data_IF_124566971761
#
_entry.id   IF_124566971761
#
_cell.length_a   1.000
_cell.length_b   1.000
_cell.length_c   1.000
_cell.angle_alpha   90.00
_cell.angle_beta   90.00
_cell.angle_gamma   90.00
#
_symmetry.space_group_name_H-M   'P 1'
#
loop_
_entity.id
_entity.type
_entity.pdbx_description
1 polymer ?
#
# COMPACT_ATOMS: atom_id res chain seq x y z
N UNK A 1 -18.73 -10.35 -1.81
CA UNK A 1 -18.62 -9.97 -3.15
C UNK A 1 -19.34 -8.58 -2.89
N UNK A 2 -18.17 -7.76 -4.02
CA UNK A 2 -18.67 -5.96 -3.95
C UNK A 2 -19.82 -6.08 -4.57
N UNK A 3 -20.79 -5.35 -4.18
CA UNK A 3 -21.79 -5.00 -5.09
C UNK A 3 -21.51 -4.23 -5.84
N UNK A 4 -21.45 -4.88 -7.88
CA UNK A 4 -20.78 -4.28 -8.42
C UNK A 4 -22.04 -2.93 -9.18
N UNK A 5 -21.45 -1.74 -9.14
CA UNK A 5 -21.82 -1.05 -9.66
C UNK A 5 -22.16 -1.17 -10.68
N UNK A 6 -23.62 -1.11 -11.23
CA UNK A 6 -24.72 -1.69 -12.32
C UNK A 6 -24.38 -0.73 -13.71
N UNK A 7 -24.34 -1.95 -14.53
CA UNK A 7 -24.53 -1.01 -16.28
C UNK A 7 -25.07 -1.83 -16.92
N UNK A 8 -25.28 -1.25 -17.91
CA UNK A 8 -26.09 -1.72 -19.31
C UNK A 8 -25.48 -3.07 -19.99
N UNK A 9 -24.25 -2.58 -20.24
CA UNK A 9 -23.36 -3.02 -21.05
C UNK A 9 -22.54 -4.76 -20.78
N UNK A 10 -22.90 -5.10 -21.69
CA UNK A 10 -22.55 -6.94 -21.85
C UNK A 10 -21.21 -7.15 -21.37
N UNK A 11 -20.44 -6.24 -22.83
CA UNK A 11 -19.34 -6.45 -22.62
C UNK A 11 -18.38 -6.21 -21.65
N UNK A 12 -17.71 -7.02 -20.90
CA UNK A 12 -17.18 -7.27 -18.91
C UNK A 12 -16.10 -6.12 -19.76
N UNK A 13 -14.96 -6.65 -20.52
CA UNK A 13 -13.59 -6.39 -20.99
C UNK A 13 -14.00 -4.62 -20.99
N UNK A 14 -14.88 -4.06 -22.03
CA UNK A 14 -14.82 -3.04 -22.22
C UNK A 14 -15.05 -2.09 -20.97
N UNK A 15 -16.01 -2.90 -20.12
CA UNK A 15 -16.78 -1.98 -19.09
C UNK A 15 -15.51 -1.66 -18.09
N UNK A 16 -14.54 -2.68 -17.98
CA UNK A 16 -13.07 -2.98 -17.23
C UNK A 16 -12.09 -1.96 -17.38
N UNK A 17 -12.07 -1.40 -18.98
CA UNK A 17 -11.01 -1.02 -19.72
C UNK A 17 -12.13 0.38 -19.28
N UNK A 18 -12.89 0.88 -20.04
CA UNK A 18 -13.63 2.58 -19.26
C UNK A 18 -14.00 2.99 -18.27
N UNK A 19 -13.85 1.67 -17.09
CA UNK A 19 -13.79 2.02 -15.73
C UNK A 19 -12.70 2.44 -15.26
N UNK A 20 -11.66 2.00 -15.58
CA UNK A 20 -10.22 2.16 -15.36
C UNK A 20 -9.91 3.94 -16.21
N UNK A 21 -10.26 4.24 -17.72
CA UNK A 21 -10.22 5.04 -17.48
C UNK A 21 -10.38 6.51 -17.05
N UNK A 22 -12.49 6.34 -16.55
CA UNK A 22 -12.69 7.37 -15.36
C UNK A 22 -12.41 7.12 -14.39
N UNK A 23 -11.52 6.35 -13.74
CA UNK A 23 -10.90 6.19 -12.28
C UNK A 23 -9.69 7.09 -12.64
N UNK A 24 -9.04 6.72 -13.45
CA UNK A 24 -7.67 7.77 -13.61
C UNK A 24 -7.81 8.94 -13.60
N UNK A 25 -8.87 9.31 -14.68
CA UNK A 25 -9.53 10.88 -14.86
C UNK A 25 -10.01 11.52 -13.82
N UNK A 26 -11.15 10.93 -12.86
CA UNK A 26 -11.71 11.32 -11.69
C UNK A 26 -10.53 11.50 -10.42
N UNK A 27 -9.61 10.76 -10.36
CA UNK A 27 -8.58 10.28 -9.48
C UNK A 27 -7.98 11.66 -9.48
N UNK A 28 -7.45 12.25 -10.80
CA UNK A 28 -6.74 13.22 -10.82
C UNK A 28 -7.13 14.47 -10.37
N UNK A 29 -8.74 14.95 -10.99
CA UNK A 29 -9.59 15.78 -11.15
C UNK A 29 -9.76 15.98 -9.23
N UNK A 30 -10.08 14.68 -8.39
CA UNK A 30 -10.60 14.97 -7.03
C UNK A 30 -9.30 15.50 -6.07
N UNK A 31 -8.04 14.88 -6.58
CA UNK A 31 -7.06 15.20 -5.78
C UNK A 31 -6.68 16.59 -6.04
N UNK A 32 -6.31 17.39 -7.46
CA UNK A 32 -6.27 18.66 -7.83
C UNK A 32 -7.46 19.80 -7.66
N UNK A 33 -8.90 19.40 -7.47
CA UNK A 33 -9.58 20.20 -7.09
C UNK A 33 -10.74 20.63 -6.46
N UNK A 34 -10.50 19.33 -5.76
CA UNK A 34 -11.23 18.72 -4.49
C UNK A 34 -12.38 17.46 -5.17
N UNK A 35 -13.27 17.17 -4.63
CA UNK A 35 -14.23 15.84 -4.43
C UNK A 35 -15.35 16.83 -4.73
N UNK A 36 -15.84 17.43 -3.82
CA UNK A 36 -17.12 18.30 -3.91
C UNK A 36 -16.73 19.46 -5.43
N UNK A 37 -15.90 20.34 -5.51
CA UNK A 37 -15.81 21.04 -6.77
C UNK A 37 -15.19 20.24 -7.93
N UNK A 38 -15.70 18.75 -8.15
CA UNK A 38 -15.30 18.58 -9.41
C UNK A 38 -16.66 18.10 -9.58
N UNK A 39 -17.13 18.29 -11.07
CA UNK A 39 -18.50 17.47 -11.36
C UNK A 39 -18.50 16.54 -12.06
N UNK A 40 -19.25 15.57 -12.53
CA UNK A 40 -19.53 14.36 -13.60
C UNK A 40 -19.15 14.91 -15.14
N UNK A 41 -19.63 16.40 -15.45
CA UNK A 41 -19.45 16.57 -16.49
C UNK A 41 -17.58 17.17 -16.64
N UNK A 42 -16.64 17.48 -15.92
CA UNK A 42 -15.66 17.59 -15.77
C UNK A 42 -15.30 16.54 -15.95
N UNK A 43 -15.38 15.31 -15.28
CA UNK A 43 -14.78 14.64 -15.90
C UNK A 43 -15.34 13.80 -16.75
N UNK A 44 -16.48 13.88 -17.53
CA UNK A 44 -16.64 13.28 -18.82
C UNK A 44 -15.66 14.11 -19.90
N UNK A 45 -15.77 15.71 -19.87
CA UNK A 45 -14.72 16.13 -20.80
C UNK A 45 -13.14 15.81 -20.37
N UNK A 46 -12.98 15.59 -19.57
CA UNK A 46 -11.50 14.82 -19.78
C UNK A 46 -11.11 13.44 -20.13
N UNK A 47 -12.73 12.79 -19.94
CA UNK A 47 -12.56 11.39 -20.67
C UNK A 47 -12.46 11.14 -22.50
N UNK A 48 -12.24 9.89 -23.04
CA UNK A 48 -12.01 10.22 -24.72
C UNK A 48 -13.67 9.77 -24.57
N UNK A 49 -14.37 9.90 -24.21
CA UNK A 49 -16.29 9.74 -24.37
C UNK A 49 -16.95 10.50 -23.49
N UNK A 50 -17.85 10.74 -24.40
CA UNK A 50 -18.68 11.82 -24.08
C UNK A 50 -19.24 11.73 -22.74
N UNK A 51 -20.45 12.98 -22.31
CA UNK A 51 -21.18 12.73 -20.65
C UNK A 51 -22.29 11.29 -20.98
N UNK A 52 -22.73 11.03 -22.09
CA UNK A 52 -24.19 10.33 -22.45
C UNK A 52 -23.43 8.68 -22.00
N UNK A 53 -22.13 8.30 -22.52
CA UNK A 53 -21.52 7.08 -22.23
C UNK A 53 -21.17 7.39 -21.14
N UNK A 54 -20.23 8.10 -20.37
CA UNK A 54 -20.00 8.53 -18.98
C UNK A 54 -21.00 7.18 -18.12
N UNK A 55 -22.20 8.10 -18.01
CA UNK A 55 -23.34 7.14 -17.10
C UNK A 55 -23.62 6.03 -17.22
N UNK A 56 -23.69 5.34 -18.94
CA UNK A 56 -23.81 3.83 -18.91
C UNK A 56 -22.45 2.68 -17.84
N UNK A 57 -21.59 3.54 -17.61
CA UNK A 57 -20.92 2.95 -16.36
C UNK A 57 -20.47 3.48 -15.07
N UNK A 58 -21.58 4.58 -14.70
CA UNK A 58 -21.13 5.20 -12.89
C UNK A 58 -22.64 6.17 -13.55
N UNK A 59 -23.30 5.99 -12.53
CA UNK A 59 -24.69 7.09 -11.82
C UNK A 59 -24.44 8.10 -11.17
N UNK A 60 -22.85 8.38 -10.37
CA UNK A 60 -22.92 9.01 -9.46
C UNK A 60 -21.23 9.47 -9.44
N UNK A 61 -20.85 10.42 -8.69
CA UNK A 61 -19.89 10.65 -7.89
C UNK A 61 -19.04 9.69 -7.43
N UNK A 62 -20.12 9.24 -6.12
CA UNK A 62 -19.65 8.72 -5.28
C UNK A 62 -19.46 7.31 -6.16
N UNK A 63 -19.88 6.85 -6.93
CA UNK A 63 -19.72 5.38 -7.91
C UNK A 63 -18.51 5.40 -8.19
N UNK A 64 -17.86 6.65 -8.77
CA UNK A 64 -16.80 7.00 -8.98
C UNK A 64 -15.86 6.75 -8.00
N UNK A 65 -15.55 6.93 -6.84
CA UNK A 65 -14.95 7.27 -5.57
C UNK A 65 -14.92 5.65 -5.26
N UNK A 66 -16.33 5.03 -5.24
CA UNK A 66 -16.16 3.51 -4.78
C UNK A 66 -15.66 2.65 -5.78
N UNK A 67 -15.44 2.91 -7.01
CA UNK A 67 -14.83 2.56 -8.12
C UNK A 67 -12.86 2.34 -7.93
N UNK A 68 -12.79 3.53 -7.43
CA UNK A 68 -11.45 3.93 -6.81
C UNK A 68 -11.14 2.48 -5.44
N UNK A 69 -11.79 2.61 -5.05
CA UNK A 69 -11.53 1.71 -3.65
C UNK A 69 -11.37 0.70 -4.15
N UNK A 70 -12.57 -0.29 -4.99
CA UNK A 70 -12.46 -1.28 -5.48
C UNK A 70 -11.26 -1.80 -6.09
N UNK A 71 -10.62 -0.93 -6.78
CA UNK A 71 -9.74 -0.91 -7.95
C UNK A 71 -8.30 -1.39 -6.64
N UNK A 72 -8.36 -0.39 -5.77
CA UNK A 72 -7.04 -0.86 -4.65
C UNK A 72 -7.19 -2.08 -3.73
N UNK A 73 -8.62 -2.36 -3.57
CA UNK A 73 -9.10 -3.57 -2.51
C UNK A 73 -8.58 -4.71 -3.36
N UNK A 74 -8.76 -4.61 -4.79
CA UNK A 74 -8.66 -5.67 -5.57
C UNK A 74 -6.86 -5.76 -5.78
N UNK A 75 -5.98 -4.91 -6.10
CA UNK A 75 -4.80 -4.61 -6.45
C UNK A 75 -4.24 -5.55 -4.74
N UNK A 76 -4.60 -4.52 -3.76
CA UNK A 76 -4.42 -5.08 -2.28
C UNK A 76 -4.42 -6.55 -2.18
N UNK A 77 -5.34 -7.14 -2.44
CA UNK A 77 -5.81 -8.92 -2.48
C UNK A 77 -4.97 -9.59 -3.40
N UNK A 78 -4.82 -9.27 -4.48
CA UNK A 78 -4.01 -9.83 -5.20
C UNK A 78 -2.05 -9.72 -5.19
N UNK A 79 -1.82 -8.74 -4.31
CA UNK A 79 -0.49 -8.82 -4.18
C UNK A 79 -0.30 -9.92 -2.90
N UNK A 80 -1.25 -9.48 -1.36
CA UNK A 80 -1.36 -9.96 -0.65
C UNK A 80 -1.27 -12.00 -0.84
N UNK A 81 -2.31 -11.88 -1.60
CA UNK A 81 -2.05 -14.00 -2.05
C UNK A 81 -1.37 -14.26 -2.81
N UNK A 82 -0.37 -13.49 -3.57
CA UNK A 82 0.99 -14.03 -3.74
C UNK A 82 2.44 -13.69 -2.83
N UNK A 83 1.94 -13.86 -1.88
CA UNK A 83 2.78 -13.61 -0.74
C UNK A 83 3.03 -15.04 -0.52
N UNK A 84 4.59 -15.70 -0.64
CA UNK A 84 4.98 -16.58 -0.26
C UNK A 84 5.23 -17.02 1.63
N UNK A 85 4.62 -17.35 2.31
CA UNK A 85 5.35 -17.65 3.50
C UNK A 85 6.34 -18.81 3.95
N UNK A 86 6.76 -18.70 4.71
CA UNK A 86 7.77 -19.76 4.90
C UNK A 86 7.69 -20.13 6.39
N UNK A 87 7.59 -21.73 6.90
CA UNK A 87 7.25 -21.57 7.95
C UNK A 87 8.37 -21.64 9.01
N UNK A 88 9.57 -21.49 7.98
CA UNK A 88 10.87 -21.71 8.72
C UNK A 88 11.87 -20.46 8.21
N UNK A 89 11.37 -19.44 8.08
CA UNK A 89 11.57 -18.11 7.83
C UNK A 89 10.42 -16.86 7.96
N UNK A 90 9.63 -17.07 9.18
CA UNK A 90 8.72 -15.72 9.54
C UNK A 90 9.24 -14.91 9.42
N UNK A 91 10.84 -14.26 9.70
CA UNK A 91 11.18 -13.18 9.67
C UNK A 91 11.48 -12.72 7.61
N UNK A 92 11.79 -13.51 6.78
CA UNK A 92 11.56 -13.31 5.63
C UNK A 92 10.45 -13.05 4.97
N UNK A 93 9.44 -13.95 5.38
CA UNK A 93 7.83 -13.89 5.34
C UNK A 93 7.85 -12.57 5.65
N UNK A 94 7.69 -11.76 6.87
CA UNK A 94 7.58 -10.89 7.61
C UNK A 94 8.23 -9.69 5.99
N UNK A 95 9.49 -9.57 6.09
CA UNK A 95 9.46 -8.94 4.92
C UNK A 95 9.69 -8.40 3.35
N UNK A 96 9.04 -9.58 3.13
CA UNK A 96 8.19 -10.47 1.71
C UNK A 96 7.41 -9.77 1.75
N UNK A 97 5.93 -10.00 2.53
CA UNK A 97 4.95 -9.37 2.90
C UNK A 97 4.82 -7.57 2.67
N UNK A 98 5.51 -7.02 3.79
CA UNK A 98 6.16 -5.68 3.95
C UNK A 98 6.59 -4.75 2.73
N UNK A 99 7.13 -5.63 1.87
CA UNK A 99 7.43 -5.22 0.55
C UNK A 99 6.51 -5.34 -0.44
N UNK A 100 5.95 -6.27 -0.55
CA UNK A 100 4.75 -6.41 -1.64
C UNK A 100 3.60 -5.27 -1.43
N UNK A 101 3.15 -5.36 0.22
CA UNK A 101 2.56 -4.04 0.03
C UNK A 101 2.91 -2.96 0.19
N UNK A 102 4.30 -2.35 0.35
CA UNK A 102 4.68 -0.97 0.59
C UNK A 102 4.61 -0.89 -0.93
N UNK A 103 4.72 -1.81 -2.19
CA UNK A 103 4.97 -1.51 -3.62
C UNK A 103 2.88 -0.92 -3.89
N UNK A 104 2.53 -1.53 -3.65
CA UNK A 104 0.95 -1.45 -3.64
C UNK A 104 0.75 -0.12 -3.22
N UNK A 105 0.97 0.01 -2.18
CA UNK A 105 0.96 1.64 -1.51
C UNK A 105 1.74 2.63 -2.30
N UNK A 106 3.38 2.83 -2.77
CA UNK A 106 3.22 2.96 -3.79
C UNK A 106 2.63 4.02 -5.13
N UNK A 107 2.12 2.26 -5.88
CA UNK A 107 1.54 2.71 -6.99
C UNK A 107 0.62 3.07 -6.55
N UNK A 108 -0.47 3.03 -5.95
CA UNK A 108 -1.49 3.16 -5.63
C UNK A 108 -1.90 4.37 -4.59
N UNK A 109 -0.73 5.48 -4.51
CA UNK A 109 -0.70 6.37 -3.51
C UNK A 109 -1.63 7.33 -3.91
N UNK A 110 -1.97 8.05 -4.81
CA UNK A 110 -3.09 8.75 -5.37
C UNK A 110 -4.25 8.12 -4.94
N UNK A 111 -4.77 6.86 -5.11
CA UNK A 111 -5.93 6.69 -4.48
C UNK A 111 -6.16 6.55 -2.77
N UNK A 112 -5.17 6.06 -2.27
CA UNK A 112 -4.84 6.20 -0.95
C UNK A 112 -5.17 7.20 -0.67
N UNK A 113 -4.31 8.66 -0.98
CA UNK A 113 -4.86 9.66 -0.37
C UNK A 113 -6.03 10.45 -0.84
N UNK A 114 -6.99 9.71 -2.09
CA UNK A 114 -7.86 10.21 -1.99
C UNK A 114 -8.82 9.37 -1.19
N UNK A 115 -8.93 8.22 -1.04
CA UNK A 115 -9.75 7.67 0.00
C UNK A 115 -9.61 8.12 1.52
N UNK A 116 -8.48 8.24 2.23
CA UNK A 116 -8.17 9.06 2.94
C UNK A 116 -8.41 11.02 3.75
N UNK A 117 -9.10 11.24 2.66
CA UNK A 117 -9.47 12.02 2.59
C UNK A 117 -11.13 12.60 2.42
N UNK A 118 -11.54 11.40 1.76
CA UNK A 118 -13.17 11.82 0.81
C UNK A 118 -13.81 9.91 1.93
N UNK A 119 -13.31 9.56 2.40
CA UNK A 119 -14.26 8.31 2.81
C UNK A 119 -15.54 8.41 3.40
N UNK A 120 -15.79 9.48 3.74
CA UNK A 120 -16.84 9.21 4.34
C UNK A 120 -18.00 10.34 3.44
N UNK A 121 -17.56 10.70 2.05
CA UNK A 121 -18.19 10.41 1.29
C UNK A 121 -19.14 9.42 0.81
N UNK A 122 -18.89 7.85 1.06
CA UNK A 122 -19.47 6.69 0.70
C UNK A 122 -20.34 6.49 1.69
N UNK A 123 -21.14 6.04 0.94
CA UNK A 123 -22.63 5.51 1.53
C UNK A 123 -22.22 4.47 2.93
N UNK A 124 -22.91 4.71 4.00
CA UNK A 124 -22.16 3.50 5.18
C UNK A 124 -21.50 2.50 4.63
N UNK A 125 -22.77 1.32 3.64
CA UNK A 125 -22.34 0.26 3.26
C UNK A 125 -21.08 -0.17 2.91
N UNK A 126 -20.80 0.80 1.69
CA UNK A 126 -19.46 0.77 0.56
C UNK A 126 -18.40 1.56 1.52
N UNK A 127 -18.53 2.14 2.33
CA UNK A 127 -17.67 2.66 3.62
C UNK A 127 -17.26 1.10 4.03
N UNK A 128 -18.24 1.07 4.73
CA UNK A 128 -18.02 -0.73 5.37
C UNK A 128 -17.30 -1.36 4.37
N UNK A 129 -17.25 -1.64 3.40
CA UNK A 129 -16.44 -2.94 2.69
C UNK A 129 -15.17 -2.49 2.36
N UNK A 130 -15.32 -0.88 2.06
CA UNK A 130 -13.79 -0.45 2.42
C UNK A 130 -13.19 -0.74 3.13
N UNK A 131 -13.34 -0.60 4.91
CA UNK A 131 -12.51 -0.69 6.11
C UNK A 131 -12.72 -1.91 6.19
N UNK A 132 -13.71 -2.77 6.13
CA UNK A 132 -13.70 -4.05 6.43
C UNK A 132 -12.23 -4.81 4.88
N UNK A 133 -11.83 -4.42 4.02
CA UNK A 133 -10.76 -4.49 3.13
C UNK A 133 -9.54 -4.52 3.72
N UNK A 134 -9.27 -3.91 4.85
CA UNK A 134 -8.00 -4.11 5.81
C UNK A 134 -7.67 -4.94 6.35
N UNK A 135 -8.57 -5.85 6.40
CA UNK A 135 -8.57 -7.10 7.15
C UNK A 135 -7.62 -8.16 6.06
N UNK A 136 -8.09 -8.15 4.51
CA UNK A 136 -7.00 -8.41 3.51
C UNK A 136 -5.77 -8.89 4.03
N UNK A 137 -5.19 -7.06 3.97
CA UNK A 137 -3.60 -6.75 4.53
C UNK A 137 -3.16 -7.70 5.96
N UNK A 138 -4.07 -7.56 7.13
CA UNK A 138 -3.53 -7.67 8.06
C UNK A 138 -3.78 -9.00 8.47
N UNK A 139 -4.61 -9.74 7.74
CA UNK A 139 -4.66 -10.92 8.17
C UNK A 139 -3.30 -11.98 7.89
N UNK A 140 -2.54 -11.56 6.97
CA UNK A 140 -1.60 -11.73 6.18
C UNK A 140 -0.33 -11.82 7.34
N UNK A 141 -0.43 -10.16 7.61
CA UNK A 141 0.90 -9.74 8.66
C UNK A 141 0.57 -10.94 9.85
N UNK A 142 -0.76 -11.26 10.64
CA UNK A 142 -1.25 -11.26 11.70
C UNK A 142 -0.89 -13.04 11.46
N UNK A 143 -0.78 -13.48 10.66
CA UNK A 143 -0.50 -15.18 10.32
C UNK A 143 1.26 -15.49 10.48
N UNK A 144 1.70 -14.44 9.40
CA UNK A 144 3.06 -14.67 9.82
C UNK A 144 3.73 -14.07 11.46
N UNK A 145 2.95 -13.56 11.97
CA UNK A 145 3.66 -12.94 13.74
C UNK A 145 3.21 -14.15 14.17
N UNK A 146 1.79 -14.87 14.39
CA UNK A 146 1.65 -15.77 15.09
C UNK A 146 2.55 -17.19 14.52
N UNK A 147 2.90 -17.39 13.65
CA UNK A 147 3.84 -18.46 13.42
C UNK A 147 5.28 -17.83 13.75
N UNK A 148 5.75 -16.55 13.49
CA UNK A 148 6.91 -16.36 14.28
C UNK A 148 6.95 -16.64 15.77
N UNK A 149 5.78 -16.47 16.72
CA UNK A 149 5.89 -16.33 18.03
C UNK A 149 5.72 -17.94 18.25
N UNK A 150 5.40 -18.63 17.79
CA UNK A 150 4.95 -20.40 17.81
C UNK A 150 6.44 -21.10 17.26
N UNK A 151 7.25 -20.44 16.45
CA UNK A 151 8.51 -20.86 16.32
C UNK A 151 9.73 -20.27 17.29
N UNK A 152 9.04 -19.04 17.98
CA UNK A 152 10.28 -19.08 18.89
C UNK A 152 11.25 -17.81 18.53
N UNK A 153 10.45 -17.24 17.29
CA UNK A 153 12.05 -16.28 16.56
C UNK A 153 11.04 -14.76 16.59
N UNK A 154 9.97 -14.82 16.85
CA UNK A 154 9.62 -13.17 17.43
C UNK A 154 9.21 -13.44 18.59
N UNK A 155 9.33 -12.25 19.32
CA UNK A 155 8.73 -12.57 20.73
C UNK A 155 7.19 -12.15 21.41
N UNK A 156 6.82 -12.36 22.01
CA UNK A 156 5.59 -12.69 22.49
C UNK A 156 4.79 -11.01 22.46
N UNK A 157 4.07 -10.81 21.41
CA UNK A 157 3.38 -9.45 20.99
C UNK A 157 1.90 -9.84 20.62
N UNK A 158 0.98 -8.85 20.83
CA UNK A 158 -0.23 -9.07 20.13
C UNK A 158 -0.31 -8.89 18.45
N UNK A 159 -0.34 -9.89 17.91
CA UNK A 159 0.10 -9.99 15.90
C UNK A 159 -0.91 -8.99 15.82
N UNK A 160 -2.25 -9.28 16.12
CA UNK A 160 -2.96 -8.01 15.49
C UNK A 160 -2.71 -6.22 15.22
N UNK A 161 -2.22 -6.05 16.46
CA UNK A 161 -1.49 -4.92 16.91
C UNK A 161 -0.52 -4.42 15.81
N UNK A 162 0.72 -5.71 15.75
CA UNK A 162 1.49 -5.80 14.70
C UNK A 162 1.28 -5.51 13.12
N UNK A 163 -0.03 -6.41 13.13
CA UNK A 163 -0.19 -5.91 11.60
C UNK A 163 -0.46 -5.24 11.48
N UNK A 164 -1.47 -3.84 11.77
CA UNK A 164 -2.24 -2.92 11.95
C UNK A 164 -0.88 -2.00 11.87
N UNK A 165 0.26 -1.86 12.43
CA UNK A 165 1.44 -1.32 12.31
C UNK A 165 2.14 -1.57 11.20
N UNK A 166 2.19 -3.34 10.88
CA UNK A 166 2.94 -3.21 9.78
C UNK A 166 1.66 -2.27 8.37
N UNK A 167 0.61 -2.43 8.09
CA UNK A 167 -0.39 -1.92 7.27
C UNK A 167 -0.19 -0.42 7.13
N UNK A 168 0.05 0.16 8.37
CA UNK A 168 -0.43 1.76 8.80
C UNK A 168 1.39 2.57 8.64
N UNK A 169 2.08 2.13 8.74
CA UNK A 169 3.57 2.46 8.76
C UNK A 169 3.44 2.32 6.83
N UNK A 170 3.63 1.43 6.61
CA UNK A 170 3.27 1.66 4.92
C UNK A 170 2.65 2.47 4.52
N UNK A 171 1.58 3.03 4.81
CA UNK A 171 0.58 4.15 4.59
C UNK A 171 1.47 6.15 4.72
N UNK A 172 2.40 5.65 5.77
CA UNK A 172 2.87 7.23 5.83
C UNK A 172 3.62 7.47 4.71
N UNK A 173 4.45 6.44 3.78
CA UNK A 173 4.78 7.21 2.24
C UNK A 173 3.95 7.80 1.23
N UNK A 174 2.72 7.33 1.64
CA UNK A 174 1.63 7.79 0.81
C UNK A 174 1.25 8.93 1.27
N UNK A 175 0.91 9.25 2.55
CA UNK A 175 0.21 10.50 3.42
C UNK A 175 1.30 11.76 4.11
N UNK A 176 2.48 11.29 3.91
CA UNK A 176 3.56 11.87 4.30
C UNK A 176 4.60 12.29 4.25
N UNK A 177 4.79 12.71 2.84
CA UNK A 177 5.79 13.06 2.34
C UNK A 177 6.87 14.04 2.15
N UNK A 178 5.71 14.78 2.39
CA UNK A 178 6.91 16.15 3.21
C UNK A 178 7.56 15.89 4.48
N UNK A 179 7.28 15.09 5.15
CA UNK A 179 7.91 14.24 6.53
C UNK A 179 9.33 13.61 6.22
N UNK A 180 8.76 12.73 4.97
CA UNK A 180 9.94 12.14 4.81
C UNK A 180 11.06 12.92 3.81
N UNK A 181 11.07 13.87 3.74
CA UNK A 181 11.60 14.85 3.19
C UNK A 181 13.59 14.52 3.48
N UNK A 182 14.33 14.58 2.68
CA UNK A 182 15.62 14.41 3.64
C UNK A 182 15.63 13.57 4.52
N UNK A 183 15.13 12.38 4.76
CA UNK A 183 15.05 11.03 5.57
C UNK A 183 15.49 10.25 4.39
N UNK A 184 14.73 10.18 2.86
CA UNK A 184 14.36 9.15 2.15
C UNK A 184 13.41 9.79 0.91
N UNK A 185 13.73 9.52 -0.51
CA UNK A 185 12.80 10.16 -1.39
C UNK A 185 12.61 8.77 -2.18
N UNK A 186 13.30 7.76 -2.09
CA UNK A 186 13.40 6.28 -2.85
C UNK A 186 12.33 5.25 -2.01
N UNK A 187 11.04 4.68 -2.34
CA UNK A 187 10.44 3.87 -1.69
C UNK A 187 11.24 2.63 -1.60
N UNK A 188 12.30 2.00 -2.32
CA UNK A 188 12.99 0.92 -1.73
C UNK A 188 13.95 0.96 -0.20
N UNK A 189 14.68 2.53 -0.02
CA UNK A 189 15.51 2.80 0.97
C UNK A 189 14.31 2.87 2.32
N UNK A 190 13.42 3.40 1.78
CA UNK A 190 12.16 3.77 3.00
C UNK A 190 11.76 2.42 3.36
N UNK A 191 11.42 1.24 2.75
CA UNK A 191 11.25 0.30 2.89
C UNK A 191 12.04 -0.64 3.69
N UNK A 192 13.47 -0.37 3.05
CA UNK A 192 14.84 -1.27 4.38
C UNK A 192 14.37 -0.69 5.60
N UNK A 193 14.36 0.88 5.10
CA UNK A 193 14.88 1.65 7.03
C UNK A 193 13.42 0.83 7.33
N UNK A 194 12.16 1.00 7.25
CA UNK A 194 11.07 0.29 8.22
C UNK A 194 11.20 -0.75 8.39
N UNK A 195 11.71 -1.99 7.19
CA UNK A 195 11.81 -3.29 7.93
C UNK A 195 12.38 -3.59 9.00
N UNK A 196 13.70 -2.84 8.49
CA UNK A 196 14.70 -3.14 10.07
C UNK A 196 14.26 -2.83 11.03
N UNK A 197 13.51 -1.31 11.08
CA UNK A 197 12.80 -0.57 12.49
C UNK A 197 11.83 -2.00 13.15
N UNK A 198 10.85 -2.41 12.67
CA UNK A 198 10.16 -3.48 12.97
C UNK A 198 10.67 -4.62 13.37
N UNK A 199 11.15 -4.92 12.65
CA UNK A 199 11.88 -6.43 12.37
C UNK A 199 12.77 -6.72 13.86
N UNK A 200 13.95 -5.54 14.03
CA UNK A 200 14.48 -5.09 15.30
C UNK A 200 13.59 -5.46 16.36
N UNK A 201 12.16 -4.96 16.49
CA UNK A 201 11.07 -4.82 17.84
C UNK A 201 10.40 -6.18 17.54
N UNK A 202 10.88 -6.78 16.65
CA UNK A 202 10.25 -8.21 16.81
C UNK A 202 10.62 -9.76 16.83
N UNK A 203 12.31 -9.49 16.59
CA UNK A 203 12.62 -10.54 16.86
C UNK A 203 13.17 -10.74 18.38
N UNK A 204 12.86 -11.88 18.82
CA UNK A 204 13.41 -12.34 20.15
C UNK A 204 14.79 -11.95 20.81
N UNK A 205 14.97 -11.43 21.72
CA UNK A 205 16.48 -10.97 22.52
C UNK A 205 17.29 -12.30 22.68
N UNK A 206 18.34 -12.55 22.01
CA UNK A 206 19.14 -13.83 21.92
C UNK A 206 18.56 -15.00 20.55
N UNK A 207 17.76 -14.23 19.63
CA UNK A 207 17.85 -15.02 18.20
C UNK A 207 18.81 -14.42 17.15
N UNK A 208 19.83 -13.13 18.16
CA UNK A 208 20.82 -12.50 16.59
C UNK A 208 21.78 -13.58 16.26
N UNK A 209 22.32 -14.41 16.87
CA UNK A 209 23.56 -15.08 16.63
C UNK A 209 23.55 -15.52 15.59
N UNK A 210 22.27 -16.11 14.92
CA UNK A 210 22.59 -16.99 13.53
C UNK A 210 22.71 -16.35 12.29
N UNK A 211 22.07 -14.85 12.14
CA UNK A 211 22.04 -14.45 10.96
C UNK A 211 23.31 -13.55 10.84
N UNK A 212 24.28 -13.44 11.79
CA UNK A 212 25.41 -12.41 12.06
C UNK A 212 26.69 -13.51 11.16
N UNK A 213 26.32 -14.81 11.35
CA UNK A 213 27.64 -15.35 11.06
C UNK A 213 28.01 -15.84 9.20
N UNK A 214 27.38 -14.65 8.18
CA UNK A 214 27.78 -15.02 6.88
C UNK A 214 29.37 -13.87 7.32
N UNK A 215 30.73 -14.74 6.40
CA UNK A 215 31.54 -14.17 6.64
C UNK A 215 32.21 -12.83 5.63
N UNK A 216 32.18 -11.31 5.91
CA UNK A 216 32.31 -10.70 5.58
C UNK A 216 33.85 -10.75 4.81
N UNK A 217 33.66 -10.45 3.46
CA UNK A 217 34.85 -10.28 2.31
C UNK A 217 35.87 -9.30 2.77
N UNK A 218 36.90 -9.11 3.26
CA UNK A 218 37.96 -8.20 3.20
C UNK A 218 38.04 -7.34 2.85
N UNK A 219 37.41 -5.73 2.88
CA UNK A 219 37.85 -5.07 1.85
C UNK A 219 38.94 -4.59 2.45
N UNK A 220 40.08 -4.40 1.56
CA UNK A 220 41.44 -3.41 2.07
C UNK A 220 41.23 -2.23 2.19
N UNK A 221 41.92 -1.89 3.64
CA UNK A 221 41.54 -0.20 3.90
C UNK A 221 42.66 0.32 3.27
N UNK A 222 43.07 1.39 2.04
CA UNK A 222 43.94 2.00 1.83
C UNK A 222 43.87 3.17 2.18
N UNK A 223 44.37 3.67 3.31
CA UNK A 223 44.83 4.91 4.05
C UNK A 223 45.05 5.77 2.97
N UNK A 224 44.62 6.88 2.52
CA UNK A 224 45.29 7.96 1.72
C UNK A 224 45.40 9.04 2.98
N UNK A 225 46.57 9.63 3.24
CA UNK A 225 47.27 10.03 4.00
C UNK A 225 46.74 12.04 3.32
N UNK A 226 46.34 12.52 4.13
CA UNK A 226 46.06 14.34 3.94
C UNK A 226 47.66 14.97 4.14
N UNK A 227 47.91 15.60 3.29
CA UNK A 227 48.65 16.84 2.77
C UNK A 227 48.25 17.63 4.00
N UNK A 228 49.43 18.32 4.93
CA UNK A 228 49.69 19.76 6.03
C UNK A 228 49.13 21.15 5.44
N UNK A 229 48.27 21.55 6.00
CA UNK A 229 48.35 22.98 5.95
C UNK A 229 49.29 23.99 5.66
N UNK A 230 48.69 24.84 4.81
CA UNK A 230 49.33 26.06 4.59
C UNK A 230 48.55 27.22 4.90
N UNK A 231 48.05 28.40 5.76
CA UNK A 231 48.09 29.70 5.97
C UNK A 231 46.38 30.37 5.08
#
# INVERSE_FOLDING_TARGET
>A
MAKNIPTTIKDQDLVAQRRSEIIDVATRLFLERGFHKTSIRDIARACPFNLASLYMYVASKEDILFLVAQQLIEEKAKAMAAVEMSDDDPAGSFRTALKSYCRIVHRYRPHIRLLYRELDVLSPPRREIVMASLSTVTDVFEQIVRKGIERGVFSELEPKLVALNALFLCHLWSLHTRALRGITQNIDEFFDMQSNIMLQGLLRRGAKSAAEKSPRAKRGTRVVGLPPTLV
#
